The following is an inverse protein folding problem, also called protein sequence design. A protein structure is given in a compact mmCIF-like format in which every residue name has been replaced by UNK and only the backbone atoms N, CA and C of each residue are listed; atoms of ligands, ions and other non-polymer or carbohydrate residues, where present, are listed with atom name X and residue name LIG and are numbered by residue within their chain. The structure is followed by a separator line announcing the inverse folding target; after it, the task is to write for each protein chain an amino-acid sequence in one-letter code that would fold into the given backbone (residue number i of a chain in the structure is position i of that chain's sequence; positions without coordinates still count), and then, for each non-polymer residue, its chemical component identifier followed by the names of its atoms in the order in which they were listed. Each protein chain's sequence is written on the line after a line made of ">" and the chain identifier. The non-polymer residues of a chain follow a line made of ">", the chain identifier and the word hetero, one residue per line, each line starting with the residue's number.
data_IF_427289749651
#
_entry.id   IF_427289749651
#
_cell.length_a   1.000
_cell.length_b   1.000
_cell.length_c   1.000
_cell.angle_alpha   90.00
_cell.angle_beta   90.00
_cell.angle_gamma   90.00
#
_symmetry.space_group_name_H-M   'P 1'
#
loop_
_entity.id
_entity.type
_entity.pdbx_description
1 polymer ?
#
# COMPACT_ATOMS: atom_id res chain seq x y z
N UNK A 1 4.99 3.94 1.73
CA UNK A 1 5.05 2.68 1.74
C UNK A 1 5.05 2.36 -0.12
N UNK A 2 5.50 1.75 -0.78
CA UNK A 2 5.51 1.40 -1.95
C UNK A 2 4.44 0.85 -2.45
N UNK A 3 3.76 0.83 -3.45
CA UNK A 3 2.12 -0.17 -4.00
C UNK A 3 2.68 -1.20 -5.06
N UNK A 4 2.11 -2.08 -4.64
CA UNK A 4 2.33 -3.20 -5.31
C UNK A 4 0.73 -3.53 -5.88
N UNK A 5 0.62 -3.03 -7.28
CA UNK A 5 -0.74 -3.47 -7.85
C UNK A 5 -0.97 -5.55 -8.19
N UNK A 6 -1.49 -6.00 -8.30
CA UNK A 6 -1.47 -7.43 -8.53
C UNK A 6 -2.59 -7.50 -10.04
N UNK A 7 -2.38 -8.74 -9.99
CA UNK A 7 -2.67 -9.49 -11.46
C UNK A 7 -4.20 -8.43 -11.46
N UNK A 8 -4.08 -7.83 -13.01
CA UNK A 8 -3.41 -8.10 -13.87
C UNK A 8 -2.35 -7.11 -14.21
N UNK A 9 -2.08 -6.37 -13.49
CA UNK A 9 -1.01 -5.18 -13.40
C UNK A 9 0.44 -5.72 -13.15
N UNK A 10 0.67 -6.48 -12.05
CA UNK A 10 1.93 -6.88 -11.71
C UNK A 10 2.91 -5.90 -11.69
N UNK A 11 2.47 -4.85 -10.68
CA UNK A 11 3.69 -3.72 -11.15
C UNK A 11 3.65 -2.69 -9.83
N UNK A 12 4.87 -2.39 -9.86
CA UNK A 12 5.46 -0.87 -8.76
C UNK A 12 4.06 -0.39 -9.39
N UNK A 13 3.20 0.84 -8.76
CA UNK A 13 2.31 1.56 -9.56
C UNK A 13 2.83 2.77 -8.66
N UNK A 14 2.79 2.91 -7.68
CA UNK A 14 3.53 4.55 -6.89
C UNK A 14 3.97 3.95 -5.51
N UNK A 15 3.80 5.35 -4.82
CA UNK A 15 3.82 5.22 -3.19
C UNK A 15 2.85 6.34 -2.28
N UNK A 16 2.91 6.05 -1.55
CA UNK A 16 1.96 6.68 -0.53
C UNK A 16 2.74 7.06 1.07
N UNK A 17 2.62 8.22 1.76
CA UNK A 17 3.02 8.54 2.62
C UNK A 17 2.13 8.33 4.03
N UNK A 18 2.70 7.38 4.65
CA UNK A 18 1.47 6.53 6.25
C UNK A 18 1.61 8.40 7.07
N UNK A 19 0.58 8.64 7.09
CA UNK A 19 0.54 9.76 8.38
C UNK A 19 -0.16 9.39 9.88
N UNK A 20 -0.55 8.13 9.82
CA UNK A 20 -1.25 7.61 11.23
C UNK A 20 -1.91 6.44 10.86
N UNK A 21 -1.07 5.25 11.82
CA UNK A 21 -1.47 3.86 12.60
C UNK A 21 -2.71 4.37 13.51
N UNK A 22 -4.09 3.87 12.80
CA UNK A 22 -5.28 4.40 13.73
C UNK A 22 -5.75 2.56 13.69
N UNK A 23 -5.45 2.77 15.44
CA UNK A 23 -6.46 1.20 16.52
C UNK A 23 -7.50 1.77 17.11
N UNK A 24 -8.55 0.90 16.36
CA UNK A 24 -10.00 0.77 16.94
C UNK A 24 -10.85 -0.24 16.39
N UNK A 25 -11.93 -0.35 16.92
CA UNK A 25 -12.63 -1.19 16.44
C UNK A 25 -13.25 -1.79 15.49
N UNK A 26 -14.14 -2.67 14.88
CA UNK A 26 -14.32 -2.33 13.42
C UNK A 26 -15.56 -1.81 12.63
N UNK A 27 -16.21 -1.24 13.40
CA UNK A 27 -17.11 -0.12 12.84
C UNK A 27 -16.62 1.19 13.22
N UNK A 28 -16.05 1.35 13.90
CA UNK A 28 -15.37 2.70 14.32
C UNK A 28 -13.97 3.02 12.84
N UNK A 29 -13.79 1.60 12.32
CA UNK A 29 -12.90 1.72 11.45
C UNK A 29 -13.51 1.70 9.94
N UNK A 30 -14.85 1.24 9.81
CA UNK A 30 -16.17 1.74 8.86
C UNK A 30 -16.10 2.79 8.44
N UNK A 31 -16.64 3.79 10.22
CA UNK A 31 -16.85 5.12 9.75
C UNK A 31 -15.72 5.94 9.09
N UNK A 32 -14.33 5.53 9.65
CA UNK A 32 -13.51 6.42 9.15
C UNK A 32 -13.15 6.12 7.73
N UNK A 33 -13.28 4.85 7.33
CA UNK A 33 -12.93 4.24 5.51
C UNK A 33 -13.82 5.22 4.96
N UNK A 34 -15.32 4.75 5.39
CA UNK A 34 -16.03 5.81 4.50
C UNK A 34 -15.85 7.06 4.57
N UNK A 35 -15.50 7.89 5.74
CA UNK A 35 -15.19 9.42 5.68
C UNK A 35 -14.50 9.60 4.49
N UNK A 36 -13.14 8.78 4.16
CA UNK A 36 -11.87 9.39 3.74
C UNK A 36 -11.81 8.67 2.11
N UNK A 37 -12.92 8.23 1.89
CA UNK A 37 -13.46 7.96 0.15
C UNK A 37 -13.46 6.34 -0.46
N UNK A 38 -13.59 5.69 0.86
CA UNK A 38 -14.02 3.97 0.70
C UNK A 38 -12.92 3.37 -0.56
N UNK A 39 -12.94 2.42 -0.59
CA UNK A 39 -12.30 1.78 -1.37
C UNK A 39 -12.54 0.18 -1.13
N UNK A 40 -13.24 -0.52 -0.33
CA UNK A 40 -14.24 -1.52 -0.36
C UNK A 40 -15.52 -1.65 0.51
N UNK A 41 -16.34 -2.47 0.16
CA UNK A 41 -17.91 -2.54 0.82
C UNK A 41 -17.61 -2.97 2.70
N UNK A 42 -18.83 -2.49 3.20
CA UNK A 42 -18.85 -2.39 4.49
C UNK A 42 -18.76 -4.04 4.79
N UNK A 43 -19.71 -4.96 3.65
CA UNK A 43 -19.56 -6.56 3.59
C UNK A 43 -17.90 -7.21 3.78
N UNK A 44 -17.10 -6.41 2.65
CA UNK A 44 -15.70 -6.61 2.29
C UNK A 44 -15.22 -6.63 3.45
N UNK A 45 -15.26 -5.30 4.20
CA UNK A 45 -14.60 -5.26 5.33
C UNK A 45 -14.87 -6.11 6.08
N UNK A 46 -15.75 -6.01 7.17
CA UNK A 46 -16.57 -7.13 7.52
C UNK A 46 -15.45 -8.56 7.32
N UNK A 47 -15.98 -9.25 6.54
CA UNK A 47 -15.44 -10.49 5.79
C UNK A 47 -14.12 -10.62 6.43
N UNK A 48 -13.32 -9.52 5.96
CA UNK A 48 -11.82 -9.48 5.86
C UNK A 48 -11.57 -9.36 7.51
N UNK A 49 -12.50 -8.90 8.32
CA UNK A 49 -11.84 -8.73 10.03
C UNK A 49 -12.62 -9.67 10.43
N UNK A 50 -13.86 -10.42 10.20
CA UNK A 50 -14.47 -11.60 10.18
C UNK A 50 -14.90 -11.18 12.10
N UNK A 51 -14.39 -11.96 13.00
CA UNK A 51 -14.69 -11.99 14.61
C UNK A 51 -13.61 -11.07 15.24
N UNK A 52 -13.04 -10.27 14.64
CA UNK A 52 -11.38 -9.56 15.75
C UNK A 52 -12.41 -8.28 16.15
N UNK A 53 -12.36 -8.55 17.90
CA UNK A 53 -12.79 -7.35 18.11
C UNK A 53 -11.80 -6.09 17.95
N UNK A 54 -10.52 -5.88 17.27
CA UNK A 54 -9.51 -4.82 17.43
C UNK A 54 -9.00 -4.76 15.49
N UNK A 55 -8.76 -3.09 15.26
CA UNK A 55 -8.56 -3.37 13.22
C UNK A 55 -7.66 -2.08 13.86
N UNK A 56 -6.83 -1.97 12.62
CA UNK A 56 -5.76 -1.42 12.20
C UNK A 56 -6.01 -0.72 10.83
N UNK A 57 -6.25 0.68 10.84
CA UNK A 57 -6.31 1.57 9.41
C UNK A 57 -5.13 2.23 9.39
N UNK A 58 -4.65 1.92 8.29
CA UNK A 58 -3.64 2.78 8.04
C UNK A 58 -3.69 3.91 6.87
N UNK A 59 -3.84 5.07 7.84
CA UNK A 59 -3.81 6.24 7.12
C UNK A 59 -3.32 6.71 6.19
N UNK A 60 -3.35 6.71 4.90
CA UNK A 60 -2.63 7.85 3.69
C UNK A 60 -2.91 9.43 3.63
N UNK A 61 -1.55 9.39 3.41
CA UNK A 61 -1.81 11.37 3.47
C UNK A 61 -1.09 11.44 1.62
N UNK A 62 -0.14 12.02 1.06
CA UNK A 62 0.33 12.09 -0.05
C UNK A 62 0.50 10.90 -0.67
N UNK A 63 0.23 10.82 -1.80
CA UNK A 63 0.15 9.69 -2.99
C UNK A 63 0.70 10.12 -3.81
N UNK A 64 1.68 9.54 -4.93
CA UNK A 64 2.28 9.51 -5.99
C UNK A 64 2.32 8.81 -6.96
N UNK A 65 1.58 8.86 -8.19
CA UNK A 65 1.85 7.31 -8.79
C UNK A 65 3.33 7.56 -9.50
N UNK A 66 3.73 6.63 -9.86
CA UNK A 66 5.00 6.15 -10.39
C UNK A 66 4.93 6.51 -11.44
N UNK A 67 6.13 7.28 -12.06
CA UNK A 67 6.36 7.79 -13.49
C UNK A 67 6.51 6.36 -14.64
N UNK A 68 7.26 5.41 -13.58
CA UNK A 68 7.39 4.28 -14.69
C UNK A 68 6.81 3.27 -13.71
N UNK A 69 5.74 2.35 -14.48
CA UNK A 69 5.34 1.18 -13.47
C UNK A 69 6.56 -0.09 -14.03
N UNK A 70 6.72 -0.30 -12.30
CA UNK A 70 8.13 -1.78 -12.93
C UNK A 70 7.81 -2.93 -12.03
N UNK A 71 7.87 -3.51 -13.14
CA UNK A 71 7.97 -5.36 -12.59
C UNK A 71 9.11 -5.38 -11.61
N UNK A 72 8.76 -5.88 -10.64
CA UNK A 72 9.29 -6.26 -9.49
C UNK A 72 10.57 -7.36 -9.94
N UNK A 73 9.91 -7.79 -10.65
CA UNK A 73 10.82 -8.94 -11.18
C UNK A 73 12.71 -8.31 -12.22
N UNK A 74 12.39 -7.37 -12.05
CA UNK A 74 13.50 -6.61 -13.20
C UNK A 74 14.68 -6.20 -11.82
N UNK A 75 13.94 -6.07 -10.33
CA UNK A 75 14.84 -5.41 -9.16
C UNK A 75 14.99 -6.46 -8.79
N UNK A 76 14.11 -7.25 -8.65
CA UNK A 76 14.20 -8.93 -7.47
C UNK A 76 13.76 -9.64 -8.53
N UNK A 77 14.90 -10.57 -8.71
CA UNK A 77 14.32 -12.09 -9.41
C UNK A 77 13.55 -13.08 -9.06
N UNK A 78 13.41 -13.03 -7.59
CA UNK A 78 12.53 -13.75 -7.13
C UNK A 78 11.77 -13.36 -6.74
N UNK A 79 11.12 -12.28 -6.72
CA UNK A 79 10.02 -11.97 -6.25
C UNK A 79 8.97 -12.33 -6.29
N UNK A 80 8.06 -12.62 -5.26
CA UNK A 80 7.22 -13.03 -5.13
C UNK A 80 6.02 -11.80 -4.58
N UNK A 81 4.93 -11.34 -4.68
CA UNK A 81 4.27 -10.74 -4.51
C UNK A 81 3.73 -11.12 -2.42
N UNK A 82 3.93 -10.18 -1.69
CA UNK A 82 3.50 -10.33 -0.36
C UNK A 82 2.14 -10.27 0.32
N UNK A 83 2.08 -11.74 1.38
CA UNK A 83 0.40 -11.56 1.66
C UNK A 83 0.29 -10.68 2.44
N UNK A 84 1.33 -9.83 3.19
CA UNK A 84 1.54 -8.51 3.73
C UNK A 84 2.46 -8.03 3.77
N UNK A 85 3.10 -7.12 4.03
CA UNK A 85 4.18 -6.43 3.85
C UNK A 85 5.47 -6.98 3.76
N UNK A 86 6.22 -6.27 2.52
CA UNK A 86 7.66 -6.79 2.52
C UNK A 86 8.46 -5.92 2.90
N UNK A 87 9.53 -5.48 3.46
CA UNK A 87 10.00 -4.59 4.57
C UNK A 87 11.60 -4.25 3.38
N UNK A 88 11.53 -2.59 2.53
CA UNK A 88 13.04 -3.11 1.77
C UNK A 88 13.88 -2.39 2.66
N UNK A 89 14.99 -2.53 2.63
CA UNK A 89 16.42 -1.88 2.95
C UNK A 89 16.36 -0.69 2.13
N UNK A 90 17.09 0.52 3.00
CA UNK A 90 17.43 1.85 2.31
C UNK A 90 17.99 1.46 1.32
N UNK A 91 18.60 0.44 0.53
CA UNK A 91 19.42 0.14 -0.45
C UNK A 91 18.35 0.14 -1.60
N UNK A 92 17.48 -1.01 -1.03
CA UNK A 92 16.48 -1.43 -1.99
C UNK A 92 15.27 -0.36 -2.12
N UNK A 93 15.22 0.38 -1.39
CA UNK A 93 13.98 1.34 -0.96
C UNK A 93 14.79 2.35 -2.29
N UNK A 94 15.70 2.92 -2.35
CA UNK A 94 16.47 4.01 -3.12
C UNK A 94 16.14 3.23 -4.39
N UNK A 95 16.94 2.21 -4.55
CA UNK A 95 16.77 1.59 -5.64
C UNK A 95 15.44 1.61 -6.54
N UNK A 96 14.19 0.87 -6.06
CA UNK A 96 13.08 1.14 -5.82
C UNK A 96 12.32 2.47 -6.54
N UNK A 97 12.45 3.44 -5.53
CA UNK A 97 12.41 4.94 -6.03
C UNK A 97 13.11 5.33 -7.53
N UNK A 98 14.22 5.16 -7.60
CA UNK A 98 14.87 5.48 -8.67
C UNK A 98 14.73 5.20 -10.02
N UNK A 99 14.01 3.76 -9.96
CA UNK A 99 13.58 2.81 -11.02
C UNK A 99 11.93 3.73 -11.17
N UNK A 100 11.03 4.01 -10.44
CA UNK A 100 9.93 4.47 -10.04
C UNK A 100 9.69 5.97 -11.15
N UNK A 101 10.41 6.90 -10.64
CA UNK A 101 10.34 8.08 -10.44
C UNK A 101 12.10 8.99 -11.05
N UNK A 102 12.77 8.51 -12.17
CA UNK A 102 13.89 8.19 -12.71
C UNK A 102 13.90 9.74 -12.70
N UNK A 103 13.33 10.99 -12.88
CA UNK A 103 13.05 12.08 -12.52
C UNK A 103 13.38 13.30 -11.01
N UNK A 104 13.81 11.97 -10.29
CA UNK A 104 13.20 12.65 -8.82
C UNK A 104 12.04 12.28 -8.55
N UNK A 105 11.85 12.58 -7.21
CA UNK A 105 10.24 13.05 -6.49
C UNK A 105 10.50 13.80 -5.10
N UNK A 106 9.83 14.94 -4.97
CA UNK A 106 9.95 15.15 -4.04
C UNK A 106 8.77 15.08 -2.61
N UNK A 107 8.57 14.43 -2.30
CA UNK A 107 8.09 13.48 -1.06
C UNK A 107 7.19 14.64 0.49
#
# INVERSE_FOLDING_TARGET
>A
MVIYSSAPVQRLTGIALITEIRECDPDTLWGVAQAHGGGVTEDELKDYIAKKSLAYGVMLGRVEVAEVQVDPKDLFPSFTPPQGFLYLSPMDYQRVISAMFPRGIDL
#
